data_IF_495650995870
#
_entry.id   IF_495650995870
#
_cell.length_a   1.000
_cell.length_b   1.000
_cell.length_c   1.000
_cell.angle_alpha   90.00
_cell.angle_beta   90.00
_cell.angle_gamma   90.00
#
_symmetry.space_group_name_H-M   'P 1'
#
loop_
_entity.id
_entity.type
_entity.pdbx_description
1 polymer ?
#
# COMPACT_ATOMS: atom_id res chain seq x y z
N UNK A 1 -8.85 5.48 27.51
CA UNK A 1 -8.21 6.41 26.63
C UNK A 1 -8.05 6.25 25.50
N UNK A 2 -8.46 7.47 24.77
CA UNK A 2 -8.20 7.27 23.17
C UNK A 2 -6.64 7.58 23.16
N UNK A 3 -6.44 6.43 21.71
CA UNK A 3 -5.22 6.56 21.63
C UNK A 3 -4.75 8.07 20.96
N UNK A 4 -4.07 9.21 21.09
CA UNK A 4 -3.83 10.21 20.94
C UNK A 4 -3.23 10.09 19.20
N UNK A 5 -2.75 9.16 19.05
CA UNK A 5 -2.21 8.65 17.87
C UNK A 5 -3.21 8.39 17.02
N UNK A 6 -3.97 7.72 17.06
CA UNK A 6 -5.25 7.20 16.11
C UNK A 6 -6.08 8.40 15.80
N UNK A 7 -6.12 9.19 17.10
CA UNK A 7 -6.97 10.58 16.98
C UNK A 7 -5.99 11.59 16.14
N UNK A 8 -4.89 11.21 16.20
CA UNK A 8 -4.16 12.44 15.21
C UNK A 8 -3.80 11.98 13.54
N UNK A 9 -3.80 10.52 13.62
CA UNK A 9 -4.31 10.02 12.32
C UNK A 9 -5.54 10.32 11.51
N UNK A 10 -6.73 10.54 12.35
CA UNK A 10 -7.56 10.43 11.71
C UNK A 10 -7.88 11.65 11.76
N UNK A 11 -7.55 13.09 12.20
CA UNK A 11 -7.44 14.94 11.89
C UNK A 11 -6.79 14.52 10.72
N UNK A 12 -5.49 13.92 10.23
CA UNK A 12 -4.71 14.33 8.98
C UNK A 12 -5.23 13.77 7.91
N UNK A 13 -6.16 12.61 8.22
CA UNK A 13 -7.27 12.03 7.12
C UNK A 13 -8.41 12.79 6.78
N UNK A 14 -8.64 13.66 8.17
CA UNK A 14 -9.86 14.52 7.41
C UNK A 14 -9.70 15.73 6.77
N UNK A 15 -8.36 15.94 6.62
CA UNK A 15 -7.67 16.83 5.94
C UNK A 15 -6.47 16.53 4.77
N UNK A 16 -6.44 15.12 4.87
CA UNK A 16 -6.14 14.69 3.31
C UNK A 16 -6.94 15.19 2.06
N UNK A 17 -7.67 15.75 1.85
CA UNK A 17 -7.82 16.43 0.69
C UNK A 17 -6.94 17.74 0.16
N UNK A 18 -6.29 18.79 1.43
CA UNK A 18 -5.23 19.55 0.67
C UNK A 18 -3.67 18.72 1.08
N UNK A 19 -3.67 17.65 1.37
CA UNK A 19 -2.00 16.96 1.38
C UNK A 19 -2.10 16.04 -0.29
N UNK A 20 -2.56 17.02 -1.31
CA UNK A 20 -2.07 16.36 -2.67
C UNK A 20 -0.99 15.55 -2.64
N UNK A 21 -0.66 15.13 -4.01
CA UNK A 21 0.34 14.14 -4.70
C UNK A 21 0.86 15.72 -5.38
N UNK A 22 2.54 15.96 -5.21
CA UNK A 22 3.26 16.85 -5.95
C UNK A 22 3.55 15.66 -7.18
N UNK A 23 2.38 16.10 -8.18
CA UNK A 23 2.54 15.62 -9.47
C UNK A 23 3.83 15.75 -10.22
N UNK A 24 4.38 16.57 -10.41
CA UNK A 24 5.69 17.56 -10.92
C UNK A 24 6.79 16.55 -10.35
N UNK A 25 6.99 16.02 -8.94
CA UNK A 25 8.18 15.27 -8.55
C UNK A 25 7.71 13.41 -8.86
N UNK A 26 6.29 13.42 -9.36
CA UNK A 26 6.52 12.44 -10.17
C UNK A 26 6.21 12.09 -11.14
N UNK A 27 6.04 13.06 -12.15
CA UNK A 27 6.56 12.79 -13.36
C UNK A 27 7.27 13.04 -13.56
N UNK A 28 8.26 13.35 -13.18
CA UNK A 28 10.27 13.67 -12.97
C UNK A 28 10.24 11.90 -12.68
N UNK A 29 10.25 11.60 -11.80
CA UNK A 29 10.39 10.08 -11.58
C UNK A 29 9.95 9.15 -12.34
N UNK A 30 8.73 8.99 -12.92
CA UNK A 30 8.35 8.85 -14.63
C UNK A 30 9.28 8.62 -15.36
N UNK A 31 9.34 9.75 -15.82
CA UNK A 31 11.05 10.46 -16.83
C UNK A 31 12.11 9.71 -16.62
N UNK A 32 12.52 9.73 -15.34
CA UNK A 32 13.93 9.08 -15.00
C UNK A 32 13.44 7.91 -15.44
N UNK A 33 12.57 6.93 -15.54
CA UNK A 33 12.63 5.57 -15.99
C UNK A 33 12.81 5.53 -17.47
N UNK A 34 12.63 6.19 -18.18
CA UNK A 34 13.12 6.60 -19.54
C UNK A 34 11.66 6.44 -20.54
N UNK A 35 11.66 6.49 -21.94
CA UNK A 35 11.30 6.97 -22.58
C UNK A 35 9.57 5.93 -23.03
N UNK A 36 9.63 4.71 -23.06
CA UNK A 36 8.80 3.82 -23.20
C UNK A 36 8.01 3.23 -21.98
N UNK A 37 8.73 3.59 -20.82
CA UNK A 37 7.90 3.76 -19.11
C UNK A 37 7.19 4.67 -19.16
N UNK A 38 7.54 6.07 -19.28
CA UNK A 38 6.53 7.29 -19.54
C UNK A 38 5.23 6.71 -20.31
N UNK A 39 5.67 6.18 -21.62
CA UNK A 39 4.60 6.43 -22.61
C UNK A 39 3.72 4.94 -21.78
N UNK A 40 4.27 4.16 -21.44
CA UNK A 40 3.55 3.38 -20.85
C UNK A 40 2.22 3.36 -19.80
N UNK A 41 2.73 4.78 -19.38
CA UNK A 41 2.09 4.80 -17.81
C UNK A 41 1.66 6.20 -18.13
N UNK A 42 1.98 6.90 -18.70
CA UNK A 42 0.76 8.27 -19.41
C UNK A 42 -0.25 8.13 -20.84
N UNK A 43 -0.10 6.64 -21.60
CA UNK A 43 -1.26 6.53 -22.08
C UNK A 43 -2.80 6.36 -21.67
N UNK A 44 -3.12 7.41 -21.02
CA UNK A 44 -4.25 7.26 -20.80
C UNK A 44 -5.00 7.19 -18.91
N UNK A 45 -3.89 6.79 -18.76
CA UNK A 45 -3.80 5.89 -17.35
C UNK A 45 -3.63 6.94 -16.01
N UNK A 46 -4.43 8.44 -16.03
CA UNK A 46 -4.19 9.14 -14.70
C UNK A 46 -4.57 8.84 -13.70
N UNK A 47 -5.86 7.57 -13.60
CA UNK A 47 -5.85 7.12 -12.44
C UNK A 47 -5.04 6.22 -11.50
N UNK A 48 -4.04 5.84 -12.22
CA UNK A 48 -3.50 5.29 -11.68
C UNK A 48 -2.27 5.24 -10.10
N UNK A 49 -2.66 6.57 -10.29
CA UNK A 49 -1.90 7.34 -8.80
C UNK A 49 -3.02 8.09 -7.80
N UNK A 50 -3.06 7.47 -6.81
CA UNK A 50 -4.28 8.20 -6.04
C UNK A 50 -3.80 9.79 -6.35
N UNK A 51 -4.34 10.60 -6.03
CA UNK A 51 -4.10 12.66 -5.23
C UNK A 51 -4.30 12.69 -3.60
N UNK A 52 -5.09 11.03 -3.24
CA UNK A 52 -5.03 11.40 -1.20
C UNK A 52 -4.29 10.47 -0.42
N UNK A 53 -3.34 11.34 0.20
CA UNK A 53 -2.42 10.44 1.00
C UNK A 53 -3.54 9.86 2.44
N UNK A 54 -3.21 8.57 2.85
CA UNK A 54 -3.93 8.31 3.83
C UNK A 54 -3.01 8.19 4.88
N UNK A 55 -3.07 8.38 6.20
CA UNK A 55 -2.25 8.02 7.54
C UNK A 55 -2.65 7.21 7.80
N UNK A 56 -2.03 6.29 8.90
CA UNK A 56 -2.05 4.98 8.99
C UNK A 56 -1.03 5.01 10.49
N UNK A 57 -1.62 4.62 11.57
CA UNK A 57 -1.30 4.24 12.70
C UNK A 57 -0.26 2.90 12.40
N UNK A 58 1.63 2.97 13.47
CA UNK A 58 1.89 1.80 13.44
C UNK A 58 1.17 1.11 13.76
N UNK A 59 0.38 0.93 14.74
CA UNK A 59 -0.81 -0.05 15.51
C UNK A 59 -1.52 -0.73 14.39
N UNK A 60 -1.68 0.04 13.29
CA UNK A 60 -2.76 -0.41 12.20
C UNK A 60 -1.71 -1.38 11.39
N UNK A 61 -0.80 -0.68 10.97
CA UNK A 61 0.42 -1.11 10.35
C UNK A 61 0.87 -2.56 10.74
N UNK A 62 1.13 -2.88 12.20
CA UNK A 62 1.34 -4.22 12.93
C UNK A 62 0.10 -5.16 12.35
N UNK A 63 -1.12 -4.69 12.92
CA UNK A 63 -2.14 -5.19 12.42
C UNK A 63 -2.56 -6.17 11.40
N UNK A 64 -2.16 -5.01 9.79
CA UNK A 64 -1.91 -6.03 8.89
C UNK A 64 -1.09 -6.90 8.73
N UNK A 65 0.25 -6.67 9.14
CA UNK A 65 1.49 -7.44 8.89
C UNK A 65 0.98 -9.10 9.69
N UNK A 66 0.53 -8.77 10.89
CA UNK A 66 -0.24 -9.82 11.84
C UNK A 66 -0.92 -10.81 10.95
N UNK A 67 -2.15 -9.93 10.15
CA UNK A 67 -2.95 -10.84 8.93
C UNK A 67 -2.52 -11.22 7.96
N UNK A 68 -0.95 -10.33 7.64
CA UNK A 68 -0.79 -10.79 6.17
C UNK A 68 0.19 -12.30 6.97
N UNK A 69 1.03 -12.50 7.80
CA UNK A 69 1.73 -13.46 8.47
C UNK A 69 0.35 -14.64 8.61
N UNK A 70 -0.38 -14.60 9.17
CA UNK A 70 -1.89 -15.28 9.64
C UNK A 70 -1.89 -15.83 8.01
N UNK A 71 -2.39 -15.42 7.11
CA UNK A 71 -2.64 -15.91 5.90
C UNK A 71 -1.84 -17.19 5.59
N UNK A 72 -0.35 -16.79 5.09
CA UNK A 72 0.47 -17.03 4.75
C UNK A 72 1.00 -17.96 5.53
N UNK A 73 0.66 -18.55 7.00
CA UNK A 73 0.71 -19.81 7.40
C UNK A 73 -0.04 -20.80 6.94
N UNK A 74 -1.30 -20.26 6.91
CA UNK A 74 -2.74 -21.22 6.07
C UNK A 74 -1.92 -21.52 4.66
N UNK A 75 -1.32 -20.95 3.54
CA UNK A 75 -1.51 -21.02 2.64
C UNK A 75 -0.28 -21.79 2.13
N UNK A 76 0.89 -21.34 3.40
CA UNK A 76 2.05 -22.59 3.14
C UNK A 76 1.62 -24.00 4.16
N UNK A 77 0.87 -24.14 4.81
CA UNK A 77 0.43 -25.25 5.83
C UNK A 77 0.09 -26.61 4.52
N UNK A 78 1.22 -27.75 4.93
CA UNK A 78 1.19 -28.56 4.17
C UNK A 78 -0.01 -29.86 4.34
N UNK A 79 -0.45 -29.82 5.25
CA UNK A 79 -1.92 -30.58 5.79
C UNK A 79 -3.13 -30.05 5.48
N UNK A 80 -3.15 -28.80 5.06
CA UNK A 80 -4.19 -27.96 4.50
C UNK A 80 -4.03 -28.11 2.95
N UNK A 81 -3.34 -27.76 2.61
CA UNK A 81 -2.58 -28.38 0.93
C UNK A 81 -2.95 -29.20 0.60
N UNK A 82 -2.40 -30.85 1.23
CA UNK A 82 -2.72 -31.77 1.20
C UNK A 82 -4.15 -32.20 0.98
N UNK A 83 -5.07 -31.56 1.73
CA UNK A 83 -6.52 -31.83 2.23
C UNK A 83 -7.72 -31.25 1.04
N UNK A 84 -6.77 -30.07 0.48
CA UNK A 84 -7.91 -28.54 -0.31
C UNK A 84 -8.03 -29.51 -1.85
N UNK A 85 -7.19 -30.53 -2.03
CA UNK A 85 -7.13 -31.26 -3.53
C UNK A 85 -6.79 -30.41 -4.34
N UNK A 86 -6.10 -29.56 -4.03
CA UNK A 86 -5.16 -28.20 -5.14
C UNK A 86 -3.99 -29.12 -5.82
N UNK A 87 -3.79 -29.19 -6.84
CA UNK A 87 -2.83 -29.59 -6.89
C UNK A 87 -1.51 -28.75 -7.27
N UNK A 88 -0.42 -28.81 -7.07
CA UNK A 88 0.68 -27.89 -7.40
C UNK A 88 0.45 -27.70 -9.07
N UNK A 89 0.01 -26.93 -9.72
CA UNK A 89 -0.13 -26.94 -11.08
C UNK A 89 0.79 -26.44 -11.91
N UNK A 90 2.13 -25.69 -10.99
CA UNK A 90 2.86 -24.93 -11.99
C UNK A 90 3.84 -24.81 -10.73
N UNK A 91 4.36 -24.90 -9.54
CA UNK A 91 5.41 -24.64 -8.58
C UNK A 91 6.16 -23.27 -9.01
N UNK A 92 5.36 -22.05 -9.83
CA UNK A 92 5.76 -21.07 -9.77
C UNK A 92 4.51 -20.02 -8.97
N UNK A 93 5.88 -19.93 -8.33
CA UNK A 93 5.34 -18.27 -6.96
C UNK A 93 5.49 -17.05 -7.27
N UNK A 94 4.28 -16.21 -7.22
CA UNK A 94 4.35 -14.74 -7.47
C UNK A 94 5.32 -14.12 -7.28
N UNK A 95 5.76 -13.00 -7.97
CA UNK A 95 7.02 -12.43 -7.24
C UNK A 95 6.47 -10.89 -6.35
N UNK A 96 5.02 -10.38 -6.23
CA UNK A 96 4.54 -9.76 -5.56
C UNK A 96 3.57 -10.33 -5.23
N UNK A 97 2.84 -10.46 -4.19
CA UNK A 97 1.33 -10.36 -3.17
C UNK A 97 0.90 -8.44 -3.09
N UNK A 98 -0.21 -8.53 -2.92
CA UNK A 98 -0.95 -7.03 -2.60
C UNK A 98 -1.78 -7.60 -1.58
N UNK A 99 -1.74 -7.11 -0.77
CA UNK A 99 -3.47 -7.51 0.05
C UNK A 99 -3.67 -5.74 0.70
N UNK A 100 -4.94 -5.99 0.06
CA UNK A 100 -5.71 -5.09 0.41
C UNK A 100 -6.42 -5.06 1.16
N UNK A 101 -6.51 -3.43 1.93
CA UNK A 101 -7.24 -3.69 3.64
C UNK A 101 -8.26 -1.96 3.61
N UNK A 102 -9.66 -2.73 4.07
CA UNK A 102 -10.38 -1.30 4.68
C UNK A 102 -10.08 -1.44 5.85
N UNK A 103 -9.68 0.29 6.62
CA UNK A 103 -9.73 0.81 7.75
C UNK A 103 -10.65 1.23 8.39
N UNK A 104 -10.88 1.23 9.45
CA UNK A 104 -12.17 1.57 10.09
C UNK A 104 -11.59 2.00 11.83
N UNK A 105 -12.78 2.04 12.56
CA UNK A 105 -12.34 2.26 14.31
C UNK A 105 -12.35 0.85 14.82
N UNK A 106 -12.60 -0.24 14.01
CA UNK A 106 -12.56 -1.32 14.94
C UNK A 106 -11.43 -1.95 14.62
N UNK A 107 -10.45 -1.36 13.22
CA UNK A 107 -8.89 -1.62 12.69
C UNK A 107 -8.83 -2.36 11.02
N UNK A 108 -8.29 -2.99 10.77
CA UNK A 108 -7.25 -3.29 9.63
C UNK A 108 -8.28 -4.57 9.02
N UNK A 109 -8.75 -4.92 7.85
CA UNK A 109 -9.63 -5.38 7.66
C UNK A 109 -9.41 -6.29 6.60
N UNK A 110 -8.24 -7.30 6.11
CA UNK A 110 -8.36 -7.63 4.54
C UNK A 110 -9.46 -8.13 4.32
N UNK A 111 -9.41 -6.76 2.57
CA UNK A 111 -10.15 -7.47 1.53
C UNK A 111 -10.02 -8.02 0.37
N UNK A 112 -9.00 -7.68 -0.15
CA UNK A 112 -8.44 -9.00 -1.46
C UNK A 112 -6.96 -9.30 -1.31
N UNK A 113 -6.39 -10.28 -1.97
CA UNK A 113 -5.17 -10.87 -2.06
C UNK A 113 -5.04 -10.68 -4.09
N UNK A 114 -4.18 -9.98 -4.19
CA UNK A 114 -3.98 -10.00 -5.29
C UNK A 114 -2.33 -10.60 -5.84
N UNK A 115 -2.57 -11.81 -6.40
CA UNK A 115 -0.97 -12.99 -6.48
C UNK A 115 -0.28 -12.33 -7.32
N UNK A 116 -0.62 -11.30 -8.11
CA UNK A 116 0.09 -10.71 -9.24
C UNK A 116 0.02 -9.55 -8.87
N UNK A 117 0.47 -8.41 -8.17
CA UNK A 117 0.80 -7.26 -7.78
C UNK A 117 1.44 -6.42 -8.91
N UNK A 118 1.02 -6.34 -10.00
CA UNK A 118 1.73 -5.51 -10.85
C UNK A 118 2.05 -3.73 -10.34
N UNK A 119 1.59 -3.54 -9.63
CA UNK A 119 1.58 -1.59 -9.12
C UNK A 119 2.57 -1.96 -8.10
N UNK A 120 3.09 -2.89 -7.54
CA UNK A 120 4.22 -3.00 -6.45
C UNK A 120 5.63 -1.51 -7.07
N UNK A 121 5.51 -2.15 -8.17
CA UNK A 121 6.74 -0.69 -8.92
C UNK A 121 6.87 0.69 -8.84
N UNK A 122 5.33 0.84 -9.30
CA UNK A 122 4.14 1.72 -9.21
C UNK A 122 4.03 2.43 -8.29
N UNK A 123 4.15 1.85 -7.04
CA UNK A 123 3.86 2.20 -5.71
C UNK A 123 4.95 2.97 -4.62
N UNK A 124 6.38 2.17 -5.49
CA UNK A 124 7.66 2.35 -4.96
C UNK A 124 7.96 3.71 -5.72
N UNK A 125 7.45 3.76 -6.39
CA UNK A 125 8.21 4.80 -7.67
C UNK A 125 6.77 6.13 -6.85
N UNK A 126 5.91 5.76 -6.87
CA UNK A 126 4.72 7.22 -6.26
C UNK A 126 5.56 7.37 -4.48
N UNK A 127 5.71 6.79 -3.75
CA UNK A 127 6.47 6.66 -2.61
C UNK A 127 8.01 7.78 -2.42
N UNK A 128 8.67 7.01 -3.12
CA UNK A 128 10.08 7.77 -3.42
C UNK A 128 10.25 9.21 -4.47
N UNK A 129 9.39 9.10 -5.42
CA UNK A 129 9.18 10.71 -5.84
C UNK A 129 8.75 11.55 -4.17
N UNK A 130 7.89 11.32 -3.32
CA UNK A 130 7.31 11.97 -2.27
C UNK A 130 7.83 11.98 -1.43
N UNK A 131 9.13 11.22 -1.02
CA UNK A 131 9.92 11.65 0.15
C UNK A 131 10.47 13.04 0.73
N UNK A 132 10.56 13.81 0.19
CA UNK A 132 10.76 15.41 0.15
C UNK A 132 9.45 16.28 0.80
N UNK A 133 8.24 15.23 0.23
CA UNK A 133 7.08 16.12 0.26
C UNK A 133 6.86 16.25 1.86
N UNK A 134 6.58 17.54 2.17
CA UNK A 134 6.46 18.49 3.94
C UNK A 134 4.64 17.64 4.43
N UNK A 135 4.48 17.38 4.32
CA UNK A 135 3.02 16.80 4.69
C UNK A 135 2.70 17.64 5.66
N UNK A 136 1.76 18.12 6.03
CA UNK A 136 0.95 19.25 7.10
C UNK A 136 1.17 18.15 8.18
N UNK A 137 1.81 18.54 9.62
CA UNK A 137 1.70 17.36 10.52
C UNK A 137 2.74 16.01 10.50
N UNK A 138 2.97 15.54 8.92
CA UNK A 138 3.90 14.46 9.03
C UNK A 138 5.53 13.93 9.89
N UNK A 139 5.92 15.12 10.57
CA UNK A 139 7.32 15.36 11.10
C UNK A 139 6.95 14.79 12.59
N UNK A 140 5.43 15.14 12.91
CA UNK A 140 5.22 14.52 14.36
C UNK A 140 4.28 13.61 14.58
N UNK A 141 4.35 13.16 13.63
CA UNK A 141 3.87 11.93 13.15
C UNK A 141 4.57 10.38 13.20
N UNK A 142 5.94 10.76 12.80
CA UNK A 142 6.88 10.02 12.34
C UNK A 142 7.83 10.11 13.65
N UNK A 143 7.52 10.88 14.99
CA UNK A 143 8.61 11.08 16.03
C UNK A 143 7.88 10.44 17.01
N UNK A 144 6.72 9.55 16.78
CA UNK A 144 6.29 8.86 17.94
C UNK A 144 6.07 7.36 17.48
#
# INVERSE_FOLDING_TARGET
MVDAVAERAASLNADAQSAKLDRALLEAAIRAQGAAFQEAVSAGHDHLFADVTLFVTSAQVEQMQAVIAAVERVVWNREWLAGSGQRELHGAKGIFYGYDFHINEQGAHLIEINTNAGGGFLNALLLDSQREVKWPGAASFCAT
#
